data_IF_011877042079
#
_entry.id   IF_011877042079
#
_cell.length_a   1.000
_cell.length_b   1.000
_cell.length_c   1.000
_cell.angle_alpha   90.00
_cell.angle_beta   90.00
_cell.angle_gamma   90.00
#
_symmetry.space_group_name_H-M   'P 1'
#
loop_
_entity.id
_entity.type
_entity.pdbx_description
1 polymer ?
#
# COMPACT_ATOMS: atom_id res chain seq x y z
N UNK A 1 -19.78 1.39 13.56
CA UNK A 1 -19.30 0.64 12.31
C UNK A 1 -19.32 2.80 11.81
N UNK A 2 -18.26 2.86 11.20
CA UNK A 2 -17.97 4.15 10.55
C UNK A 2 -18.93 3.98 9.25
N UNK A 3 -19.72 5.63 9.68
CA UNK A 3 -20.45 5.98 8.53
C UNK A 3 -19.74 6.58 7.36
N UNK A 4 -20.22 6.53 6.35
CA UNK A 4 -19.70 7.11 4.53
C UNK A 4 -19.70 8.83 5.40
N UNK A 5 -20.33 9.09 6.01
CA UNK A 5 -20.24 10.79 6.55
C UNK A 5 -18.76 10.91 7.61
N UNK A 6 -18.53 10.31 8.12
CA UNK A 6 -17.37 9.32 9.05
C UNK A 6 -16.40 9.38 8.41
N UNK A 7 -16.31 8.41 7.24
CA UNK A 7 -15.14 8.55 6.07
C UNK A 7 -14.81 9.72 5.39
N UNK A 8 -15.43 10.20 5.13
CA UNK A 8 -15.67 11.87 4.29
C UNK A 8 -14.84 13.27 4.94
N UNK A 9 -15.14 12.60 6.47
CA UNK A 9 -14.21 13.83 7.65
C UNK A 9 -12.75 13.27 8.12
N UNK A 10 -12.41 12.36 7.28
CA UNK A 10 -11.17 11.19 7.66
C UNK A 10 -10.22 12.11 7.25
N UNK A 11 -8.76 12.35 7.31
CA UNK A 11 -8.02 12.86 6.87
C UNK A 11 -7.28 11.58 5.75
N UNK A 12 -6.65 11.94 4.86
CA UNK A 12 -6.27 11.46 3.59
C UNK A 12 -5.48 9.92 4.27
N UNK A 13 -4.27 9.94 5.47
CA UNK A 13 -3.74 8.58 5.65
C UNK A 13 -4.60 8.14 6.92
N UNK A 14 -5.68 8.44 7.30
CA UNK A 14 -6.35 8.13 7.62
C UNK A 14 -7.31 7.11 7.78
N UNK A 15 -7.99 7.57 6.11
CA UNK A 15 -8.66 6.81 5.40
C UNK A 15 -8.07 5.76 4.68
N UNK A 16 -6.74 5.89 4.20
CA UNK A 16 -6.26 5.16 3.86
C UNK A 16 -6.13 3.79 4.98
N UNK A 17 -5.72 3.76 5.74
CA UNK A 17 -5.36 2.98 7.56
C UNK A 17 -6.95 2.37 7.33
N UNK A 18 -8.09 3.02 7.19
CA UNK A 18 -9.49 2.55 7.13
C UNK A 18 -9.41 1.33 6.41
N UNK A 19 -9.39 2.16 5.34
CA UNK A 19 -9.39 0.76 3.86
C UNK A 19 -8.49 -0.09 3.85
N UNK A 20 -7.44 -0.14 4.25
CA UNK A 20 -6.11 -1.07 4.37
C UNK A 20 -7.02 -2.19 5.46
N UNK A 21 -7.60 -1.31 6.66
CA UNK A 21 -8.26 -2.74 7.43
C UNK A 21 -9.27 -3.38 7.04
N UNK A 22 -10.51 -2.40 6.90
CA UNK A 22 -11.23 -3.50 6.07
C UNK A 22 -11.15 -4.73 5.17
N UNK A 23 -10.40 -3.94 3.91
CA UNK A 23 -9.41 -4.69 3.21
C UNK A 23 -8.69 -6.52 3.57
N UNK A 24 -8.29 -6.76 4.50
CA UNK A 24 -7.17 -7.11 5.63
C UNK A 24 -8.65 -8.02 6.73
N UNK A 25 -9.13 -7.35 6.98
CA UNK A 25 -10.62 -8.12 7.37
C UNK A 25 -11.15 -8.90 6.72
N UNK A 26 -10.63 -9.24 5.35
CA UNK A 26 -11.66 -10.07 4.39
C UNK A 26 -10.41 -11.44 4.26
N UNK A 27 -9.33 -11.30 4.98
CA UNK A 27 -8.27 -12.11 4.73
C UNK A 27 -7.92 -12.95 3.51
N UNK A 28 -7.24 -11.82 2.35
CA UNK A 28 -7.26 -12.33 1.13
C UNK A 28 -5.99 -12.50 1.19
N UNK A 29 -5.60 -13.44 0.11
CA UNK A 29 -4.23 -14.05 -0.04
C UNK A 29 -3.52 -13.04 -0.89
N UNK A 30 -4.56 -12.22 -1.68
CA UNK A 30 -3.65 -11.26 -2.66
C UNK A 30 -4.13 -10.13 -1.87
N UNK A 31 -3.26 -8.91 -1.87
CA UNK A 31 -3.83 -7.20 -2.16
C UNK A 31 -3.34 -6.51 -3.00
N UNK A 32 -4.26 -5.32 -4.17
CA UNK A 32 -3.67 -4.78 -4.98
C UNK A 32 -3.74 -3.71 -4.29
N UNK A 33 -3.03 -2.31 -4.32
CA UNK A 33 -2.85 -1.35 -4.29
C UNK A 33 -2.43 -0.27 -4.92
N UNK A 34 -3.13 0.63 -5.54
CA UNK A 34 -2.75 1.66 -6.28
C UNK A 34 -2.36 2.72 -5.60
N UNK A 35 -1.29 3.29 -5.75
CA UNK A 35 -0.70 4.43 -4.62
C UNK A 35 -1.30 5.04 -4.32
N UNK A 36 -1.67 3.53 -2.89
CA UNK A 36 -1.98 3.87 -1.78
C UNK A 36 -1.57 5.43 -0.96
N UNK A 37 -0.66 5.31 -0.51
CA UNK A 37 0.42 6.10 -0.19
C UNK A 37 0.45 7.80 -0.98
N UNK A 38 -0.29 8.05 -1.70
CA UNK A 38 0.05 9.40 -2.82
C UNK A 38 -0.94 10.23 -2.07
N UNK A 39 0.18 11.44 -1.73
CA UNK A 39 -0.78 12.77 -0.98
C UNK A 39 -0.20 12.57 0.67
N UNK A 40 0.15 11.28 1.39
CA UNK A 40 0.49 11.11 2.61
C UNK A 40 2.04 11.85 2.94
N UNK A 41 2.19 12.35 4.10
CA UNK A 41 3.33 12.89 4.46
C UNK A 41 4.17 11.83 4.98
N UNK A 42 5.82 11.96 4.89
CA UNK A 42 6.46 10.76 5.42
C UNK A 42 6.48 10.28 6.41
N UNK A 43 5.82 10.91 7.62
CA UNK A 43 5.51 10.08 9.06
C UNK A 43 4.53 9.26 8.69
N UNK A 44 3.44 9.44 8.32
CA UNK A 44 1.89 8.58 7.41
C UNK A 44 2.38 7.47 6.80
N UNK A 45 3.58 7.65 5.37
CA UNK A 45 3.84 6.64 4.81
C UNK A 45 4.70 5.68 5.62
N UNK A 46 5.27 5.72 6.93
CA UNK A 46 6.08 4.76 7.60
C UNK A 46 5.52 3.84 7.88
N UNK A 47 4.43 5.03 8.64
CA UNK A 47 3.42 4.14 9.54
C UNK A 47 2.25 3.11 8.87
N UNK A 48 2.33 3.70 7.83
CA UNK A 48 1.36 3.02 6.38
C UNK A 48 1.97 1.53 6.34
N UNK A 49 3.70 1.59 6.09
CA UNK A 49 3.70 0.48 5.63
C UNK A 49 4.65 -0.54 6.87
N UNK A 50 4.71 -0.05 8.00
CA UNK A 50 4.83 -0.99 8.90
C UNK A 50 3.60 -1.52 9.25
N UNK A 51 2.28 -0.86 9.26
CA UNK A 51 0.87 -1.86 9.36
C UNK A 51 1.15 -2.69 8.52
N UNK A 52 1.07 -2.05 7.03
CA UNK A 52 1.29 -2.91 6.06
C UNK A 52 1.98 -4.48 6.32
N UNK A 53 3.20 -4.41 6.94
CA UNK A 53 3.95 -5.66 6.51
C UNK A 53 3.72 -5.86 7.77
N UNK A 54 2.97 -5.40 8.66
CA UNK A 54 2.49 -6.50 10.66
C UNK A 54 1.87 -7.37 9.87
N UNK A 55 0.16 -6.73 9.30
CA UNK A 55 -0.62 -7.80 8.80
C UNK A 55 -0.33 -8.75 7.57
N UNK A 56 0.26 -8.31 6.82
CA UNK A 56 0.74 -9.63 5.53
C UNK A 56 1.70 -10.70 6.32
N UNK A 57 2.47 -10.39 7.16
CA UNK A 57 3.39 -11.33 8.24
C UNK A 57 2.31 -12.63 8.99
N UNK A 58 0.88 -11.71 9.53
CA UNK A 58 -0.32 -12.69 10.40
C UNK A 58 -0.59 -13.78 9.31
N UNK A 59 -0.89 -12.80 7.98
CA UNK A 59 -1.73 -13.36 7.26
C UNK A 59 -1.80 -14.10 5.66
N UNK A 60 -0.50 -14.45 5.90
CA UNK A 60 0.05 -14.99 4.50
C UNK A 60 -0.25 -14.77 3.81
N UNK A 61 -0.27 -13.39 3.15
CA UNK A 61 -0.61 -12.59 2.07
C UNK A 61 0.23 -11.49 1.19
N UNK A 62 0.01 -11.48 -0.15
CA UNK A 62 1.20 -10.98 -1.04
C UNK A 62 0.67 -9.56 -1.01
N UNK A 63 1.41 -9.06 -1.95
CA UNK A 63 0.79 -7.49 -2.07
C UNK A 63 1.56 -6.82 -3.31
N UNK A 64 0.27 -6.58 -4.58
CA UNK A 64 1.05 -5.88 -5.50
C UNK A 64 0.67 -4.79 -5.63
N UNK A 65 1.76 -3.52 -5.26
CA UNK A 65 1.33 -1.98 -5.23
C UNK A 65 2.08 -1.21 -6.25
N UNK A 66 1.20 -0.09 -6.55
CA UNK A 66 1.71 0.93 -7.53
C UNK A 66 2.55 2.25 -6.94
N UNK A 67 3.49 2.51 -7.20
CA UNK A 67 3.69 3.83 -6.30
C UNK A 67 4.96 4.55 -7.43
N UNK A 68 4.71 5.90 -7.09
CA UNK A 68 6.03 6.83 -7.99
C UNK A 68 7.25 7.05 -6.92
N UNK A 69 7.02 7.13 -5.77
CA UNK A 69 7.85 7.17 -4.99
C UNK A 69 8.95 6.02 -4.86
N UNK A 70 9.97 6.21 -5.38
CA UNK A 70 11.38 5.53 -5.90
C UNK A 70 12.00 5.17 -4.37
N UNK A 71 12.30 5.82 -3.71
CA UNK A 71 12.88 5.33 -2.45
C UNK A 71 11.65 4.73 -1.53
N UNK A 72 10.66 4.73 -1.29
CA UNK A 72 10.23 3.72 -0.40
C UNK A 72 9.78 2.85 -1.34
N UNK A 73 9.54 2.02 -2.47
CA UNK A 73 9.30 1.01 -3.62
C UNK A 73 11.30 0.41 -3.27
N UNK A 74 12.01 1.00 -3.36
CA UNK A 74 13.19 0.38 -3.08
C UNK A 74 13.80 -0.36 -1.52
N UNK A 75 13.23 0.44 -0.39
CA UNK A 75 13.37 0.14 1.10
C UNK A 75 12.54 -0.69 1.33
N UNK A 76 10.99 -0.90 0.89
CA UNK A 76 10.06 -1.34 1.53
C UNK A 76 9.54 -3.11 0.49
N UNK A 77 9.81 -3.16 -0.69
CA UNK A 77 9.37 -4.03 -1.61
C UNK A 77 11.01 -5.05 -2.06
N UNK A 78 10.26 -6.62 -2.19
CA UNK A 78 11.54 -7.41 -2.52
C UNK A 78 10.99 -7.87 -3.69
N UNK A 79 10.46 -7.19 -4.88
CA UNK A 79 10.81 -7.34 -6.21
C UNK A 79 10.17 -6.09 -6.97
N UNK A 80 10.62 -5.28 -7.87
CA UNK A 80 10.37 -4.27 -8.51
C UNK A 80 9.90 -4.00 -10.02
N UNK A 81 8.46 -3.93 -10.55
CA UNK A 81 8.46 -3.65 -12.25
C UNK A 81 8.40 -2.05 -12.27
N UNK A 82 8.98 -1.91 -13.63
CA UNK A 82 8.57 -0.83 -13.89
C UNK A 82 7.75 -0.51 -15.38
N UNK A 83 7.41 0.42 -15.45
CA UNK A 83 6.16 0.65 -16.56
C UNK A 83 6.82 1.75 -17.52
N UNK A 84 6.40 2.37 -18.49
CA UNK A 84 6.47 3.10 -19.03
C UNK A 84 5.58 2.83 -20.67
N UNK A 85 4.81 4.45 -20.93
CA UNK A 85 3.79 4.39 -21.97
C UNK A 85 2.84 2.93 -21.84
N UNK A 86 2.23 2.34 -20.80
CA UNK A 86 1.55 1.42 -20.55
C UNK A 86 2.36 0.01 -20.74
N UNK A 87 3.43 -0.24 -21.15
CA UNK A 87 4.28 -1.85 -21.27
C UNK A 87 5.73 -1.78 -20.10
N UNK A 88 5.35 -3.25 -19.70
CA UNK A 88 6.99 -3.40 -19.01
C UNK A 88 7.92 -3.02 -19.56
N UNK A 89 9.26 -2.35 -18.65
CA UNK A 89 10.20 -1.58 -19.06
C UNK A 89 11.26 -2.80 -18.57
N UNK A 90 10.91 -2.87 -17.40
CA UNK A 90 12.32 -3.88 -16.69
C UNK A 90 11.30 -4.78 -15.63
N UNK A 91 11.55 -5.88 -15.06
CA UNK A 91 10.96 -6.26 -13.61
C UNK A 91 12.37 -6.71 -13.08
N UNK A 92 12.80 -6.65 -11.49
CA UNK A 92 13.96 -7.43 -11.31
C UNK A 92 13.61 -7.75 -9.54
N UNK A 93 14.45 -8.10 -9.18
CA UNK A 93 14.53 -8.73 -7.41
C UNK A 93 15.50 -7.48 -7.09
N UNK A 94 14.71 -6.98 -6.21
CA UNK A 94 15.38 -6.00 -5.16
C UNK A 94 16.39 -6.71 -3.84
N UNK A 95 17.51 -6.08 -4.31
CA UNK A 95 18.60 -6.91 -3.15
C UNK A 95 18.88 -5.96 -2.59
#
# INVERSE_FOLDING_TARGET
LTTARTVEKMSRGENMKFQLAFAIAHKPRLLLLDEPTAGMDPIFRKEFYRLLWQQLEVLDCSVIMSSHLEDDIRKEFDYIGQFEHGEFTSFYENA
#
